data_IF_395392784380
#
_entry.id   IF_395392784380
#
_cell.length_a   1.000
_cell.length_b   1.000
_cell.length_c   1.000
_cell.angle_alpha   90.00
_cell.angle_beta   90.00
_cell.angle_gamma   90.00
#
_symmetry.space_group_name_H-M   'P 1'
#
loop_
_entity.id
_entity.type
_entity.pdbx_description
1 polymer ?
#
# COMPACT_ATOMS: atom_id res chain seq x y z
N UNK A 1 53.47 16.00 9.74
CA UNK A 1 53.54 17.44 8.65
C UNK A 1 52.33 17.82 8.37
N UNK A 2 52.02 18.92 8.83
CA UNK A 2 50.49 19.57 8.90
C UNK A 2 50.47 20.26 7.71
N UNK A 3 50.23 20.34 6.84
CA UNK A 3 49.42 21.32 5.89
C UNK A 3 48.51 21.78 5.03
N UNK A 4 48.05 22.60 6.43
CA UNK A 4 46.33 23.30 6.07
C UNK A 4 46.19 24.00 4.81
N UNK A 5 45.14 23.81 4.47
CA UNK A 5 44.19 24.13 3.01
C UNK A 5 44.35 26.19 3.24
N UNK A 6 44.17 26.54 1.94
CA UNK A 6 44.40 28.40 2.15
C UNK A 6 42.87 28.87 2.34
N UNK A 7 42.81 29.77 3.01
CA UNK A 7 41.28 30.00 3.32
C UNK A 7 40.48 30.90 2.30
N UNK A 8 39.08 30.70 2.75
CA UNK A 8 38.09 31.70 1.49
C UNK A 8 38.35 32.77 1.70
N UNK A 9 37.81 33.84 0.39
CA UNK A 9 37.61 35.24 0.55
C UNK A 9 36.41 35.77 1.60
N UNK A 10 36.39 36.97 2.15
CA UNK A 10 35.21 37.36 2.49
C UNK A 10 34.40 38.14 1.73
N UNK A 11 32.88 38.52 1.69
CA UNK A 11 31.62 38.79 1.28
C UNK A 11 31.75 40.38 1.11
N UNK A 12 31.56 40.81 -0.40
CA UNK A 12 31.41 41.95 -0.45
C UNK A 12 30.02 42.85 0.19
N UNK A 13 30.16 43.79 0.29
CA UNK A 13 29.23 44.88 0.91
C UNK A 13 28.23 45.11 -0.31
N UNK A 14 26.42 45.53 -0.08
CA UNK A 14 25.59 45.86 -0.65
C UNK A 14 25.17 47.41 -0.38
N UNK A 15 25.39 48.01 -1.56
CA UNK A 15 24.97 50.15 -1.31
C UNK A 15 23.19 49.72 -0.98
N UNK A 16 23.55 50.71 -0.10
CA UNK A 16 21.77 51.08 0.44
C UNK A 16 21.53 52.28 -0.27
N UNK A 17 20.22 52.42 -0.60
CA UNK A 17 19.36 53.99 -0.58
C UNK A 17 18.47 53.53 -1.83
N UNK A 18 17.05 54.03 -1.26
CA UNK A 18 16.44 54.91 -0.57
C UNK A 18 14.95 55.50 -1.38
N UNK A 19 13.82 56.21 -0.55
CA UNK A 19 12.49 56.26 -0.54
C UNK A 19 12.05 55.78 -1.73
N UNK A 20 11.04 55.62 -1.54
CA UNK A 20 9.41 56.78 -1.68
C UNK A 20 8.16 55.98 -1.47
N UNK A 21 7.25 56.45 0.15
CA UNK A 21 5.52 55.84 -0.74
C UNK A 21 5.24 57.17 -1.36
N UNK A 22 3.57 56.66 -2.01
CA UNK A 22 2.64 57.52 -1.35
C UNK A 22 1.44 56.42 -1.16
N UNK A 23 0.68 57.75 -0.02
CA UNK A 23 -0.48 57.27 0.28
C UNK A 23 -1.95 56.58 -0.78
N UNK A 24 -2.50 55.82 -0.16
CA UNK A 24 -4.52 55.79 0.01
C UNK A 24 -5.26 56.63 -1.08
N UNK A 25 -5.94 56.43 -1.47
CA UNK A 25 -7.41 56.57 -1.51
C UNK A 25 -8.38 55.43 -1.85
N UNK A 26 -9.26 55.59 -0.81
CA UNK A 26 -10.38 54.79 -0.82
C UNK A 26 -11.69 55.16 -2.03
N UNK A 27 -12.25 54.03 -2.28
CA UNK A 27 -13.24 54.35 -2.74
C UNK A 27 -14.44 53.05 -3.44
N UNK A 28 -15.69 53.22 -1.84
CA UNK A 28 -16.64 52.02 -2.74
C UNK A 28 -17.46 52.22 -3.49
N UNK A 29 -17.70 51.51 -3.81
CA UNK A 29 -18.95 51.39 -4.76
C UNK A 29 -19.57 49.78 -5.06
N UNK A 30 -20.89 49.74 -4.67
CA UNK A 30 -22.13 49.23 -5.01
C UNK A 30 -22.73 49.17 -6.33
N UNK A 31 -22.66 47.56 -6.88
CA UNK A 31 -23.72 47.03 -7.71
C UNK A 31 -23.51 45.53 -8.26
N UNK A 32 -24.86 44.65 -7.95
CA UNK A 32 -25.86 44.46 -8.51
C UNK A 32 -25.77 43.33 -9.14
N UNK A 33 -26.24 42.05 -8.88
CA UNK A 33 -26.93 41.42 -9.39
C UNK A 33 -27.60 41.40 -11.31
N UNK A 34 -27.33 40.15 -11.43
CA UNK A 34 -27.55 40.14 -13.07
C UNK A 34 -27.49 38.18 -12.97
N UNK A 35 -28.86 37.57 -12.99
CA UNK A 35 -28.96 36.30 -13.34
C UNK A 35 -29.24 36.38 -15.00
N UNK A 36 -28.70 35.21 -15.26
CA UNK A 36 -29.37 34.51 -16.80
C UNK A 36 -29.80 33.38 -16.58
N UNK A 37 -31.86 33.62 -16.17
CA UNK A 37 -32.32 32.88 -16.96
C UNK A 37 -32.60 32.19 -18.76
N UNK A 38 -33.04 31.05 -18.83
CA UNK A 38 -34.03 30.71 -20.55
C UNK A 38 -32.95 30.12 -21.47
N UNK A 39 -32.82 28.84 -21.48
CA UNK A 39 -34.24 28.36 -22.66
C UNK A 39 -34.56 27.54 -22.24
N UNK A 40 -35.76 27.32 -22.59
CA UNK A 40 -36.87 26.07 -22.36
C UNK A 40 -36.81 25.28 -23.80
N UNK A 41 -36.57 24.22 -24.09
CA UNK A 41 -37.00 23.80 -25.04
C UNK A 41 -37.65 22.31 -24.43
N UNK A 42 -38.95 22.11 -24.60
CA UNK A 42 -40.08 20.97 -24.55
C UNK A 42 -39.85 20.16 -25.75
N UNK A 43 -40.20 19.02 -25.69
CA UNK A 43 -40.69 17.93 -26.48
C UNK A 43 -39.67 16.82 -27.06
N UNK A 44 -39.39 15.88 -26.62
CA UNK A 44 -40.09 14.68 -27.33
C UNK A 44 -40.22 12.91 -26.55
N UNK A 45 -41.40 13.06 -26.46
CA UNK A 45 -41.64 11.79 -25.31
C UNK A 45 -41.54 10.55 -26.06
N UNK A 46 -40.81 9.83 -25.65
CA UNK A 46 -41.01 8.38 -26.59
C UNK A 46 -41.06 6.88 -25.44
N UNK A 47 -41.82 6.81 -24.91
CA UNK A 47 -41.61 5.04 -24.17
C UNK A 47 -42.58 4.33 -25.84
N UNK A 48 -42.60 2.94 -25.29
CA UNK A 48 -41.39 2.22 -25.00
C UNK A 48 -41.45 1.22 -26.42
N UNK A 49 -40.53 0.76 -26.25
CA UNK A 49 -40.57 -1.11 -26.67
C UNK A 49 -40.42 -2.46 -25.92
N UNK A 50 -41.19 -3.10 -25.90
CA UNK A 50 -41.28 -4.32 -25.39
C UNK A 50 -41.43 -4.94 -26.08
N UNK A 51 -41.15 -6.08 -25.87
CA UNK A 51 -40.88 -7.33 -26.65
C UNK A 51 -39.55 -8.34 -26.50
N UNK A 52 -38.89 -9.34 -25.95
CA UNK A 52 -39.48 -10.72 -26.03
C UNK A 52 -38.67 -11.26 -24.29
N UNK A 53 -39.91 -11.96 -23.34
CA UNK A 53 -39.13 -12.77 -22.59
C UNK A 53 -39.65 -14.06 -23.03
N UNK A 54 -39.33 -14.95 -23.07
CA UNK A 54 -39.41 -16.64 -23.46
C UNK A 54 -38.69 -16.91 -22.04
N UNK A 55 -39.21 -17.62 -21.40
CA UNK A 55 -38.62 -18.64 -20.00
C UNK A 55 -38.10 -19.73 -19.94
N UNK A 56 -36.98 -19.95 -18.90
CA UNK A 56 -36.51 -21.29 -18.95
C UNK A 56 -36.95 -21.72 -17.39
N UNK A 57 -38.16 -22.42 -17.04
CA UNK A 57 -38.85 -22.74 -16.08
C UNK A 57 -37.33 -23.96 -15.17
N UNK A 58 -37.08 -23.95 -14.27
CA UNK A 58 -36.60 -25.33 -13.55
C UNK A 58 -36.55 -24.89 -11.96
N UNK A 59 -37.85 -25.57 -11.59
CA UNK A 59 -38.46 -25.83 -10.19
C UNK A 59 -37.43 -26.53 -9.87
N UNK A 60 -37.19 -26.19 -8.14
CA UNK A 60 -36.93 -26.71 -6.89
C UNK A 60 -37.31 -26.10 -5.17
N UNK A 61 -38.21 -26.37 -4.82
CA UNK A 61 -39.15 -25.83 -3.56
C UNK A 61 -38.36 -26.59 -2.38
N UNK A 62 -37.54 -25.78 -1.46
CA UNK A 62 -36.88 -25.96 -0.06
C UNK A 62 -36.25 -24.84 0.15
N UNK A 63 -35.93 -24.32 1.28
CA UNK A 63 -36.69 -24.35 2.38
C UNK A 63 -37.37 -22.59 2.97
N UNK A 64 -38.14 -22.28 3.40
CA UNK A 64 -38.12 -20.81 4.14
C UNK A 64 -39.49 -21.25 5.21
N UNK A 65 -38.66 -21.37 5.95
CA UNK A 65 -39.20 -21.50 7.47
C UNK A 65 -38.76 -22.02 8.09
N UNK A 66 -37.76 -21.60 9.41
CA UNK A 66 -37.70 -21.54 10.65
C UNK A 66 -36.95 -20.79 11.17
N UNK A 67 -37.90 -20.12 12.30
CA UNK A 67 -38.07 -18.94 13.39
C UNK A 67 -36.67 -19.13 14.00
N UNK A 68 -36.69 -16.93 14.28
CA UNK A 68 -36.22 -16.32 15.20
C UNK A 68 -36.82 -17.43 16.44
N UNK A 69 -36.04 -17.40 17.87
CA UNK A 69 -35.73 -16.77 18.92
C UNK A 69 -34.48 -17.25 20.19
N UNK A 70 -34.03 -16.36 20.96
CA UNK A 70 -33.43 -16.13 21.68
C UNK A 70 -32.92 -17.03 23.08
N UNK A 71 -31.59 -16.78 23.36
CA UNK A 71 -30.59 -16.79 24.71
C UNK A 71 -30.48 -17.77 25.08
N UNK A 72 -29.69 -18.06 25.89
CA UNK A 72 -29.08 -18.63 27.21
C UNK A 72 -28.32 -19.89 27.22
N UNK A 73 -27.33 -20.06 27.50
CA UNK A 73 -26.37 -20.93 28.47
C UNK A 73 -26.97 -22.46 28.67
N UNK A 74 -25.92 -23.11 28.50
CA UNK A 74 -25.68 -23.94 29.42
C UNK A 74 -24.44 -25.06 28.46
N UNK A 75 -23.08 -25.40 29.35
CA UNK A 75 -22.57 -26.14 29.06
C UNK A 75 -23.00 -27.89 28.49
N UNK A 76 -22.39 -28.46 27.37
CA UNK A 76 -22.34 -29.81 27.10
C UNK A 76 -21.31 -30.45 26.60
N UNK A 77 -20.88 -32.02 27.18
CA UNK A 77 -20.02 -32.26 27.36
C UNK A 77 -19.40 -33.46 26.19
N UNK A 78 -18.16 -34.01 26.38
CA UNK A 78 -17.52 -34.65 25.57
C UNK A 78 -17.83 -35.80 24.95
N UNK A 79 -19.61 -36.25 24.43
CA UNK A 79 -19.90 -37.57 24.01
C UNK A 79 -20.92 -37.03 22.49
N UNK A 80 -20.83 -35.82 22.35
CA UNK A 80 -21.38 -35.43 20.73
C UNK A 80 -20.16 -35.62 19.90
N UNK A 81 -19.25 -36.13 19.76
CA UNK A 81 -17.89 -35.69 19.00
C UNK A 81 -17.74 -37.13 17.96
N UNK A 82 -18.83 -38.32 18.37
CA UNK A 82 -18.86 -39.73 18.13
C UNK A 82 -19.66 -40.44 17.12
N UNK A 83 -20.59 -39.23 16.32
CA UNK A 83 -21.53 -40.12 15.87
C UNK A 83 -21.87 -39.26 14.27
N UNK A 84 -20.28 -38.80 13.81
CA UNK A 84 -20.44 -38.14 12.50
C UNK A 84 -19.60 -38.96 11.74
N UNK A 85 -19.19 -39.86 12.49
CA UNK A 85 -18.30 -41.23 11.12
C UNK A 85 -18.32 -42.20 10.77
N UNK A 86 -19.79 -42.35 10.73
CA UNK A 86 -20.84 -43.28 9.95
C UNK A 86 -21.81 -42.55 9.12
N UNK A 87 -21.45 -42.02 7.47
CA UNK A 87 -22.06 -42.30 6.71
C UNK A 87 -21.18 -41.96 5.24
N UNK A 88 -20.59 -43.09 4.79
CA UNK A 88 -19.64 -43.35 3.59
C UNK A 88 -20.78 -42.78 2.71
N UNK A 89 -21.40 -42.24 2.17
CA UNK A 89 -21.58 -42.63 0.33
C UNK A 89 -22.00 -41.20 -0.02
N UNK A 90 -21.33 -40.02 -0.50
CA UNK A 90 -21.73 -38.96 -1.61
C UNK A 90 -20.43 -37.68 -1.83
N UNK A 91 -18.86 -38.45 -1.52
CA UNK A 91 -17.79 -37.63 -1.81
C UNK A 91 -17.27 -37.83 -2.91
N UNK A 92 -18.08 -38.96 -3.76
CA UNK A 92 -17.54 -39.54 -4.91
C UNK A 92 -17.15 -38.97 -6.35
N UNK A 93 -18.40 -37.71 -6.70
CA UNK A 93 -18.63 -36.79 -7.39
C UNK A 93 -18.05 -35.31 -7.54
N UNK A 94 -17.59 -35.16 -6.59
CA UNK A 94 -17.38 -33.67 -6.82
C UNK A 94 -15.62 -33.83 -6.41
N UNK A 95 -15.07 -35.02 -6.05
CA UNK A 95 -13.66 -35.30 -6.42
C UNK A 95 -13.41 -35.76 -8.00
N UNK A 96 -14.02 -35.69 -8.53
CA UNK A 96 -13.90 -36.01 -10.15
C UNK A 96 -14.10 -34.97 -11.30
N UNK A 97 -14.26 -33.46 -10.79
CA UNK A 97 -14.05 -32.19 -11.73
C UNK A 97 -13.09 -31.70 -10.52
N UNK A 98 -12.02 -32.12 -9.54
CA UNK A 98 -11.06 -31.05 -9.01
C UNK A 98 -9.65 -31.75 -9.26
N UNK A 99 -9.71 -33.17 -10.90
CA UNK A 99 -8.43 -33.61 -11.16
C UNK A 99 -8.06 -32.82 -12.10
N UNK A 100 -8.40 -31.73 -12.51
CA UNK A 100 -7.88 -30.65 -13.65
C UNK A 100 -6.96 -30.09 -12.98
N UNK A 101 -6.55 -29.61 -11.66
CA UNK A 101 -5.56 -28.95 -11.15
C UNK A 101 -4.13 -29.02 -11.46
N UNK A 102 -3.83 -30.45 -12.08
CA UNK A 102 -2.28 -30.54 -12.54
C UNK A 102 -2.10 -29.37 -13.57
N UNK A 103 -3.01 -29.46 -14.49
CA UNK A 103 -2.97 -29.01 -16.05
C UNK A 103 -3.16 -27.69 -15.65
N UNK A 104 -3.68 -26.80 -14.92
CA UNK A 104 -3.57 -25.35 -14.15
C UNK A 104 -2.27 -25.33 -14.01
N UNK A 105 -1.52 -25.88 -13.10
CA UNK A 105 -0.19 -25.75 -12.53
C UNK A 105 0.93 -25.33 -14.04
N UNK A 106 0.64 -26.40 -14.96
CA UNK A 106 1.63 -26.52 -15.87
C UNK A 106 1.40 -24.89 -16.95
N UNK A 107 -0.37 -24.70 -17.11
CA UNK A 107 -0.73 -23.09 -17.79
C UNK A 107 -0.52 -21.83 -17.04
N UNK A 108 -0.02 -21.89 -15.82
CA UNK A 108 0.34 -20.58 -14.98
C UNK A 108 2.33 -20.85 -15.18
N UNK A 109 2.81 -21.70 -14.86
CA UNK A 109 4.29 -22.19 -15.34
C UNK A 109 4.08 -21.62 -17.15
N UNK A 110 3.35 -21.37 -18.11
CA UNK A 110 3.56 -21.30 -19.76
C UNK A 110 2.97 -19.70 -19.51
N UNK A 111 2.43 -19.30 -18.83
CA UNK A 111 1.84 -17.61 -19.06
C UNK A 111 3.07 -16.75 -19.33
N UNK A 112 4.22 -17.16 -18.39
CA UNK A 112 5.19 -16.27 -17.84
C UNK A 112 6.78 -16.28 -19.24
N UNK A 113 7.17 -15.64 -19.71
CA UNK A 113 8.03 -15.96 -20.85
C UNK A 113 9.54 -16.38 -19.83
N UNK A 114 9.94 -17.28 -19.95
CA UNK A 114 10.84 -17.57 -19.30
C UNK A 114 11.94 -16.92 -19.65
N UNK A 115 12.24 -15.70 -19.30
CA UNK A 115 13.46 -14.92 -19.27
C UNK A 115 14.75 -15.74 -19.62
N UNK A 116 15.28 -16.60 -20.55
CA UNK A 116 16.81 -17.30 -20.10
C UNK A 116 17.39 -16.84 -19.35
N UNK A 117 17.13 -17.52 -18.09
CA UNK A 117 18.66 -17.03 -17.19
C UNK A 117 19.79 -18.00 -17.36
N UNK A 118 20.06 -16.97 -18.47
CA UNK A 118 21.85 -17.19 -18.49
C UNK A 118 22.50 -17.23 -17.59
N UNK A 119 23.26 -18.25 -17.18
CA UNK A 119 23.88 -18.62 -16.02
C UNK A 119 25.45 -18.11 -15.92
N UNK A 120 26.07 -17.25 -16.86
CA UNK A 120 27.15 -16.68 -17.62
C UNK A 120 26.97 -15.27 -17.50
N UNK A 121 26.56 -14.34 -16.72
CA UNK A 121 26.32 -12.92 -16.51
C UNK A 121 26.48 -12.65 -15.19
N UNK A 122 27.05 -13.79 -14.10
CA UNK A 122 27.03 -13.29 -12.68
C UNK A 122 28.80 -13.50 -12.69
N UNK A 123 29.23 -14.04 -13.37
CA UNK A 123 30.87 -14.40 -13.35
C UNK A 123 31.63 -13.10 -13.08
N UNK A 124 31.34 -12.01 -13.04
CA UNK A 124 31.60 -10.47 -13.39
C UNK A 124 31.34 -9.98 -12.51
N UNK A 125 31.05 -10.15 -11.23
CA UNK A 125 30.69 -9.02 -9.95
C UNK A 125 30.70 -9.77 -8.91
N UNK A 126 31.27 -10.93 -8.42
CA UNK A 126 31.11 -11.64 -7.30
C UNK A 126 32.35 -11.69 -6.59
N UNK A 127 32.36 -10.18 -5.88
CA UNK A 127 33.40 -10.17 -4.34
C UNK A 127 33.02 -11.07 -3.48
N UNK A 128 33.96 -11.43 -3.09
CA UNK A 128 34.03 -12.43 -2.00
C UNK A 128 32.97 -12.60 -1.24
N UNK A 129 33.08 -14.15 -0.55
CA UNK A 129 32.57 -14.42 0.52
C UNK A 129 30.92 -14.45 1.28
N UNK A 130 30.02 -13.89 0.09
CA UNK A 130 28.89 -13.56 0.93
C UNK A 130 28.10 -14.25 1.42
N UNK A 131 27.62 -14.56 2.94
CA UNK A 131 26.79 -15.75 3.06
C UNK A 131 24.85 -15.20 2.96
N UNK A 132 24.31 -15.44 2.11
CA UNK A 132 23.20 -15.09 1.97
C UNK A 132 22.54 -16.36 2.61
N UNK A 133 21.05 -16.04 3.47
CA UNK A 133 20.37 -16.99 4.47
C UNK A 133 19.18 -17.04 4.07
N UNK A 134 18.66 -18.30 3.57
CA UNK A 134 17.55 -18.67 3.26
C UNK A 134 16.18 -17.99 4.18
N UNK A 135 14.85 -17.56 3.64
CA UNK A 135 13.70 -17.92 4.44
C UNK A 135 12.98 -18.78 4.16
N UNK A 136 13.11 -19.60 3.49
CA UNK A 136 12.11 -20.86 2.97
C UNK A 136 11.01 -20.31 2.70
N UNK A 137 10.91 -19.29 1.79
CA UNK A 137 9.60 -18.51 1.21
C UNK A 137 9.20 -18.45 -0.43
N UNK A 138 8.47 -19.34 -0.97
CA UNK A 138 8.23 -19.45 -2.27
C UNK A 138 7.61 -18.16 -2.57
N UNK A 139 7.86 -18.13 -4.19
CA UNK A 139 6.75 -17.13 -5.23
C UNK A 139 5.51 -16.84 -4.90
N UNK A 140 4.69 -18.10 -4.37
CA UNK A 140 3.12 -18.18 -3.97
C UNK A 140 2.87 -17.51 -2.74
N UNK A 141 3.72 -17.04 -1.69
CA UNK A 141 3.94 -16.75 -0.45
C UNK A 141 4.69 -15.31 -0.60
N UNK A 142 5.27 -15.38 -1.12
CA UNK A 142 6.46 -13.58 -1.38
C UNK A 142 7.15 -13.53 -2.86
N UNK A 143 6.79 -12.33 -3.57
CA UNK A 143 7.13 -12.02 -4.59
C UNK A 143 7.57 -10.79 -4.34
N UNK A 144 8.90 -10.56 -4.77
CA UNK A 144 9.73 -9.56 -4.16
C UNK A 144 9.18 -8.10 -5.14
N UNK A 145 9.11 -8.24 -6.39
CA UNK A 145 8.42 -7.33 -7.59
C UNK A 145 6.91 -6.75 -7.35
N UNK A 146 6.30 -7.71 -6.48
CA UNK A 146 4.89 -7.24 -6.15
C UNK A 146 4.61 -6.89 -4.84
N UNK A 147 5.76 -6.65 -3.67
CA UNK A 147 6.09 -6.50 -2.68
C UNK A 147 6.82 -5.27 -2.61
N UNK A 148 7.56 -4.81 -2.51
CA UNK A 148 8.92 -3.89 -2.17
C UNK A 148 8.12 -2.39 -3.32
N UNK A 149 8.31 -2.06 -4.74
CA UNK A 149 8.06 -1.37 -5.45
C UNK A 149 6.51 -0.82 -5.73
N UNK A 150 5.03 -1.06 -4.74
CA UNK A 150 4.19 -1.11 -5.15
C UNK A 150 3.78 0.36 -4.22
N UNK A 151 4.21 0.40 -3.70
CA UNK A 151 3.84 2.00 -2.84
C UNK A 151 3.36 1.92 -1.82
N UNK A 152 3.17 0.78 -0.72
CA UNK A 152 3.32 0.73 0.53
C UNK A 152 4.42 1.02 1.30
N UNK A 153 5.99 0.69 0.26
CA UNK A 153 7.18 1.26 1.36
C UNK A 153 7.54 2.12 0.10
N UNK A 154 8.74 2.84 0.60
CA UNK A 154 9.60 3.93 -0.21
C UNK A 154 11.10 4.02 -0.04
N UNK A 155 11.06 2.40 0.61
CA UNK A 155 13.32 2.52 1.42
C UNK A 155 13.40 1.33 0.86
N UNK A 156 12.55 0.51 -0.11
CA UNK A 156 13.91 -0.39 -1.19
C UNK A 156 14.50 -0.59 -2.63
N UNK A 157 15.30 -0.38 -2.39
CA UNK A 157 16.00 -0.28 -4.35
C UNK A 157 16.16 -1.22 -4.95
N UNK A 158 16.00 -1.78 -5.91
CA UNK A 158 16.53 -2.58 -7.07
C UNK A 158 17.93 -2.52 -7.16
N UNK A 159 18.83 -3.06 -6.65
CA UNK A 159 20.30 -3.25 -6.70
C UNK A 159 20.94 -4.54 -7.39
N UNK A 160 20.10 -5.13 -7.82
CA UNK A 160 20.17 -6.29 -8.79
C UNK A 160 18.84 -6.70 -9.68
N UNK A 161 19.25 -7.73 -10.50
CA UNK A 161 18.25 -8.38 -11.63
C UNK A 161 16.87 -8.85 -10.78
N UNK A 162 17.01 -9.23 -9.64
CA UNK A 162 16.29 -9.55 -8.70
C UNK A 162 16.10 -9.77 -7.29
N UNK A 163 16.94 -8.41 -7.12
CA UNK A 163 17.66 -7.99 -5.52
C UNK A 163 17.46 -6.89 -5.15
N UNK A 164 16.86 -6.51 -3.85
CA UNK A 164 16.17 -5.23 -3.87
C UNK A 164 17.17 -4.65 -1.89
N UNK A 165 17.43 -3.73 -1.77
CA UNK A 165 18.36 -3.78 -0.81
C UNK A 165 17.24 -1.99 0.18
N UNK A 166 17.06 -2.75 1.32
CA UNK A 166 16.46 -1.62 2.11
C UNK A 166 17.21 -1.94 3.13
N UNK A 167 16.19 -0.66 4.47
CA UNK A 167 16.48 -0.89 5.56
C UNK A 167 15.49 -1.11 6.48
N UNK A 168 16.12 -2.00 7.54
CA UNK A 168 14.70 -2.55 9.05
C UNK A 168 15.65 -1.94 10.27
N UNK A 169 15.27 -0.46 10.95
CA UNK A 169 15.60 0.06 12.11
C UNK A 169 17.17 0.10 11.24
N UNK A 170 18.03 -0.25 12.24
CA UNK A 170 19.50 -0.29 12.21
C UNK A 170 19.98 -1.07 11.48
N UNK A 171 19.29 -2.18 10.48
CA UNK A 171 20.10 -3.15 9.59
C UNK A 171 19.66 -2.50 8.24
N UNK A 172 21.21 -2.62 7.03
CA UNK A 172 20.75 -3.13 6.22
C UNK A 172 20.62 -3.90 5.30
N UNK A 173 19.58 -4.73 4.71
CA UNK A 173 19.23 -5.81 4.64
C UNK A 173 19.39 -5.66 2.85
N UNK A 174 19.80 -6.14 1.92
CA UNK A 174 19.47 -7.03 0.80
C UNK A 174 18.37 -8.28 0.71
N UNK A 175 17.99 -8.67 0.01
CA UNK A 175 16.67 -9.30 -0.58
C UNK A 175 17.09 -9.51 -1.35
N UNK A 176 17.14 -11.41 -1.76
CA UNK A 176 17.07 -11.80 -3.72
C UNK A 176 16.27 -12.84 -3.80
N UNK A 177 15.00 -12.60 -4.66
CA UNK A 177 14.69 -13.53 -5.36
C UNK A 177 14.97 -14.58 -5.89
N UNK A 178 14.68 -15.96 -5.54
CA UNK A 178 15.39 -17.29 -6.29
C UNK A 178 14.40 -18.11 -6.66
N UNK A 179 14.36 -19.16 -7.57
CA UNK A 179 13.14 -19.91 -7.71
C UNK A 179 11.80 -20.19 -7.08
N UNK A 180 12.50 -21.01 -5.74
CA UNK A 180 11.96 -21.83 -5.00
C UNK A 180 12.12 -21.00 -3.41
N UNK A 181 12.33 -19.80 -3.55
CA UNK A 181 12.51 -19.34 -1.59
C UNK A 181 13.00 -17.70 -2.22
N UNK A 182 13.20 -17.33 -1.47
CA UNK A 182 13.48 -15.54 -1.11
C UNK A 182 14.78 -15.73 0.12
N UNK A 183 16.06 -15.56 -0.36
CA UNK A 183 17.02 -15.06 0.72
C UNK A 183 17.15 -13.66 1.13
N UNK A 184 17.86 -13.60 2.00
CA UNK A 184 18.42 -12.52 2.69
C UNK A 184 20.32 -12.51 2.88
N UNK A 185 20.70 -11.04 3.09
CA UNK A 185 22.06 -10.87 3.18
C UNK A 185 22.05 -9.36 4.26
N UNK A 186 22.64 -9.26 5.46
CA UNK A 186 22.52 -8.57 5.85
C UNK A 186 24.09 -7.61 6.13
N UNK A 187 24.06 -6.41 5.89
CA UNK A 187 25.29 -5.46 5.40
C UNK A 187 25.79 -5.34 6.71
N UNK A 188 26.64 -5.95 6.90
CA UNK A 188 27.10 -5.51 9.04
C UNK A 188 27.51 -4.79 8.57
N UNK A 189 27.80 -3.39 9.35
CA UNK A 189 28.66 -2.32 9.40
C UNK A 189 29.63 -2.62 10.11
N UNK A 190 30.85 -1.83 9.76
CA UNK A 190 32.15 -1.97 10.44
C UNK A 190 31.88 -1.01 11.59
N UNK A 191 31.42 -0.79 12.31
CA UNK A 191 30.58 -0.31 13.64
C UNK A 191 30.88 -1.95 14.26
N UNK A 192 31.51 -2.13 15.22
CA UNK A 192 31.72 -3.33 16.31
C UNK A 192 30.80 -2.97 17.36
N UNK A 193 29.12 -2.75 17.20
CA UNK A 193 28.78 -3.24 18.01
C UNK A 193 28.08 -4.89 18.32
N UNK A 194 28.45 -4.70 19.39
CA UNK A 194 28.48 -6.28 20.19
C UNK A 194 26.76 -6.19 20.10
N UNK A 195 26.21 -7.01 18.80
CA UNK A 195 24.35 -7.25 18.88
C UNK A 195 24.47 -8.72 19.36
N UNK A 196 23.98 -8.75 20.78
CA UNK A 196 23.42 -9.82 21.65
C UNK A 196 22.21 -10.20 20.64
N UNK A 197 22.06 -11.31 20.30
CA UNK A 197 21.58 -11.97 19.76
C UNK A 197 19.76 -11.53 18.87
N UNK A 198 19.51 -10.41 18.38
CA UNK A 198 18.86 -10.16 17.57
C UNK A 198 18.50 -11.02 16.91
N UNK A 199 17.49 -11.96 16.42
CA UNK A 199 16.84 -12.71 15.48
C UNK A 199 16.88 -11.91 14.15
N UNK A 200 17.57 -11.17 13.09
CA UNK A 200 17.56 -10.41 12.54
C UNK A 200 16.53 -11.16 11.17
N UNK A 201 16.75 -12.19 11.34
CA UNK A 201 15.65 -12.76 10.47
C UNK A 201 14.06 -13.03 10.73
N UNK A 202 14.13 -13.13 11.89
CA UNK A 202 12.91 -12.71 12.64
C UNK A 202 12.30 -11.16 12.61
N UNK A 203 13.79 -10.38 12.55
CA UNK A 203 13.26 -9.10 12.36
C UNK A 203 12.54 -8.90 10.73
N UNK A 204 13.43 -9.68 10.22
CA UNK A 204 12.57 -9.54 8.32
C UNK A 204 11.31 -10.68 8.30
N UNK A 205 11.07 -11.65 9.13
CA UNK A 205 10.16 -12.58 8.54
C UNK A 205 8.83 -11.70 9.60
N UNK A 206 9.17 -10.88 10.51
CA UNK A 206 8.00 -9.63 10.69
C UNK A 206 7.69 -8.53 10.09
N UNK A 207 8.48 -7.61 9.60
CA UNK A 207 8.68 -6.73 8.28
C UNK A 207 8.02 -7.67 7.08
N UNK A 208 8.05 -8.49 7.01
CA UNK A 208 7.43 -9.22 6.15
C UNK A 208 6.08 -10.01 6.43
N UNK A 209 5.75 -10.19 7.16
CA UNK A 209 4.67 -10.67 7.82
C UNK A 209 4.27 -12.01 6.89
N UNK A 210 5.59 -12.62 7.60
CA UNK A 210 5.27 -14.51 7.15
C UNK A 210 4.61 -15.06 8.00
N UNK A 211 4.59 -15.18 8.85
CA UNK A 211 3.69 -16.11 9.80
C UNK A 211 1.99 -16.07 9.35
N UNK A 212 1.74 -15.24 7.90
CA UNK A 212 0.34 -15.43 7.62
C UNK A 212 0.57 -15.99 6.41
N UNK A 213 -0.22 -16.83 6.64
CA UNK A 213 0.01 -17.98 4.79
C UNK A 213 -0.89 -17.16 3.96
N UNK A 214 -0.19 -16.35 3.28
CA UNK A 214 -0.89 -15.32 2.13
C UNK A 214 -1.81 -16.74 0.70
N UNK A 215 -1.10 -17.72 0.90
CA UNK A 215 -2.10 -18.97 -0.35
C UNK A 215 -3.28 -19.04 0.49
N UNK A 216 -3.46 -19.38 1.94
CA UNK A 216 -4.81 -19.36 2.34
C UNK A 216 -5.51 -18.31 1.98
N UNK A 217 -5.19 -17.16 2.14
CA UNK A 217 -5.83 -15.67 2.07
C UNK A 217 -5.93 -15.55 0.40
N UNK A 218 -5.56 -15.77 -0.40
CA UNK A 218 -5.28 -15.79 -1.86
C UNK A 218 -6.60 -16.80 -2.25
N UNK A 219 -6.93 -17.63 -1.39
CA UNK A 219 -7.72 -18.66 -1.81
C UNK A 219 -9.34 -18.20 -1.24
N UNK A 220 -9.25 -17.44 -0.07
CA UNK A 220 -10.39 -17.18 0.27
C UNK A 220 -10.97 -15.84 -0.18
N UNK A 221 -10.07 -14.94 -0.59
CA UNK A 221 -9.98 -13.48 -1.87
C UNK A 221 -10.25 -13.96 -3.19
N UNK A 222 -10.21 -15.16 -3.16
CA UNK A 222 -10.44 -15.70 -5.16
C UNK A 222 -12.14 -15.80 -4.94
N UNK A 223 -12.79 -16.86 -3.48
CA UNK A 223 -13.92 -17.38 -3.74
C UNK A 223 -14.58 -16.10 -3.44
N UNK A 224 -14.41 -15.23 -2.55
CA UNK A 224 -15.28 -13.69 -1.88
C UNK A 224 -15.51 -13.22 -3.19
N UNK A 225 -14.32 -13.06 -4.38
CA UNK A 225 -14.25 -11.86 -5.48
C UNK A 225 -14.01 -12.64 -7.07
N UNK A 226 -14.61 -12.07 -7.78
CA UNK A 226 -14.71 -12.67 -9.24
C UNK A 226 -14.04 -12.19 -9.59
N UNK A 227 -13.32 -10.50 -9.39
CA UNK A 227 -12.06 -9.68 -10.15
C UNK A 227 -11.04 -9.97 -9.39
N UNK A 228 -10.88 -10.05 -7.85
CA UNK A 228 -9.70 -10.76 -7.54
C UNK A 228 -9.19 -12.18 -7.77
N UNK A 229 -10.28 -12.56 -8.20
CA UNK A 229 -9.50 -14.57 -8.52
C UNK A 229 -9.30 -14.45 -9.86
N UNK A 230 -9.58 -13.27 -10.74
CA UNK A 230 -9.45 -13.06 -12.41
C UNK A 230 -8.14 -12.35 -12.24
N UNK A 231 -7.30 -11.65 -11.00
CA UNK A 231 -6.32 -11.02 -11.04
C UNK A 231 -4.82 -11.64 -10.74
N UNK A 232 -5.73 -12.35 -9.41
CA UNK A 232 -4.75 -13.29 -8.96
C UNK A 232 -3.78 -14.68 -9.28
N UNK A 233 -3.83 -14.96 -10.20
CA UNK A 233 -2.96 -16.03 -10.89
C UNK A 233 -1.61 -14.82 -11.50
N UNK A 234 -1.84 -13.77 -11.56
CA UNK A 234 -0.82 -12.81 -12.42
C UNK A 234 -0.04 -11.79 -11.14
N UNK A 235 -0.52 -11.53 -10.00
CA UNK A 235 -0.60 -10.60 -9.07
C UNK A 235 0.10 -11.62 -7.67
N UNK A 236 0.18 -12.76 -7.81
CA UNK A 236 0.93 -14.05 -7.05
C UNK A 236 2.07 -13.83 -6.21
N UNK A 237 1.92 -13.78 -4.18
CA UNK A 237 3.27 -13.40 -3.79
C UNK A 237 3.30 -11.92 -2.91
N UNK A 238 2.07 -11.27 -3.90
CA UNK A 238 1.80 -9.59 -3.36
C UNK A 238 1.45 -9.76 -2.03
N UNK A 239 2.55 -9.15 -0.70
CA UNK A 239 2.38 -9.17 0.70
C UNK A 239 2.08 -8.11 0.77
N UNK A 240 1.65 -7.90 2.38
CA UNK A 240 1.27 -6.77 2.84
C UNK A 240 2.73 -6.95 3.97
N UNK A 241 3.53 -5.57 4.12
CA UNK A 241 4.18 -5.53 4.80
C UNK A 241 3.92 -4.38 6.23
N UNK A 242 4.78 -5.01 7.22
CA UNK A 242 4.60 -4.43 8.74
C UNK A 242 5.60 -3.77 9.24
N UNK A 243 5.24 -1.96 8.59
CA UNK A 243 6.58 -1.16 9.10
C UNK A 243 6.93 -0.59 9.84
N UNK A 244 7.64 0.35 10.77
CA UNK A 244 7.71 0.96 11.78
C UNK A 244 6.97 2.12 11.54
N UNK A 245 5.90 2.31 12.46
CA UNK A 245 4.93 3.62 12.39
C UNK A 245 5.42 4.54 12.28
N UNK A 246 6.63 5.43 12.73
CA UNK A 246 7.75 6.11 12.66
C UNK A 246 7.48 6.94 11.15
N UNK A 247 8.36 5.77 10.77
CA UNK A 247 8.34 5.79 9.28
C UNK A 247 7.60 6.04 8.19
N UNK A 248 6.43 5.33 8.91
CA UNK A 248 5.10 4.98 7.88
C UNK A 248 4.52 6.27 7.80
N UNK A 249 4.24 7.19 8.74
CA UNK A 249 3.70 8.60 9.17
C UNK A 249 4.05 9.30 8.24
N UNK A 250 6.05 9.67 8.58
CA UNK A 250 6.74 10.53 7.45
C UNK A 250 6.28 9.82 5.72
N UNK A 251 6.49 8.57 5.77
CA UNK A 251 6.23 8.34 4.01
C UNK A 251 5.14 8.46 3.79
N UNK A 252 4.17 8.59 4.30
CA UNK A 252 2.49 8.59 3.90
C UNK A 252 2.16 10.51 3.84
N UNK A 253 2.94 10.76 4.73
CA UNK A 253 2.45 12.27 4.75
C UNK A 253 3.23 12.95 3.05
N UNK A 254 4.25 12.23 2.72
CA UNK A 254 4.92 12.66 1.50
C UNK A 254 3.96 12.40 0.68
N UNK A 255 2.87 11.21 0.70
CA UNK A 255 2.45 10.64 -0.51
C UNK A 255 1.04 11.31 -0.50
N UNK A 256 1.02 12.49 -0.06
CA UNK A 256 -0.53 12.96 -0.30
C UNK A 256 -0.36 13.59 -1.18
N UNK A 257 -1.18 13.25 -2.45
CA UNK A 257 -1.51 13.71 -3.57
C UNK A 257 0.14 13.93 -4.94
N UNK A 258 0.39 12.92 -4.42
CA UNK A 258 1.78 12.65 -5.14
C UNK A 258 2.23 10.93 -6.00
N UNK A 259 3.43 10.99 -6.53
CA UNK A 259 3.59 9.62 -7.47
C UNK A 259 4.62 9.13 -6.79
N UNK A 260 4.73 7.67 -6.96
CA UNK A 260 5.57 7.15 -5.94
C UNK A 260 7.01 7.26 -6.47
N UNK A 261 7.63 7.95 -7.83
CA UNK A 261 9.12 8.22 -7.51
C UNK A 261 9.21 9.47 -6.83
N UNK A 262 8.79 10.44 -6.61
CA UNK A 262 8.79 11.97 -6.08
C UNK A 262 8.68 11.28 -4.17
N UNK A 263 7.63 10.62 -4.06
CA UNK A 263 7.74 10.53 -3.06
C UNK A 263 8.58 9.86 -2.29
N UNK A 264 9.49 8.94 -3.33
CA UNK A 264 10.42 8.18 -3.14
C UNK A 264 11.94 8.98 -2.98
N UNK A 265 12.15 9.84 -3.71
CA UNK A 265 13.07 11.15 -3.62
C UNK A 265 12.55 11.69 -1.92
N UNK A 266 11.45 12.28 -1.61
CA UNK A 266 11.43 12.90 -0.35
C UNK A 266 11.52 12.16 0.88
N UNK A 267 11.26 10.56 1.19
CA UNK A 267 11.53 10.01 1.91
C UNK A 267 12.69 9.42 1.50
N UNK A 268 13.90 9.26 0.88
CA UNK A 268 15.35 9.56 0.94
C UNK A 268 15.81 10.78 1.57
N UNK A 269 15.55 12.11 0.75
CA UNK A 269 15.75 13.34 1.92
C UNK A 269 15.71 13.17 3.31
N UNK A 270 15.19 12.86 3.78
CA UNK A 270 14.20 12.49 5.40
C UNK A 270 15.64 11.31 5.48
N UNK A 271 15.47 10.64 4.88
CA UNK A 271 16.24 9.33 5.74
C UNK A 271 17.85 10.10 5.89
N UNK A 272 18.12 11.05 4.58
CA UNK A 272 19.60 11.03 4.34
C UNK A 272 19.53 11.63 5.84
N UNK A 273 19.01 12.07 6.94
CA UNK A 273 19.13 12.64 8.25
C UNK A 273 19.56 11.78 9.08
N UNK A 274 19.52 10.14 8.99
CA UNK A 274 19.08 9.48 10.05
C UNK A 274 20.58 8.66 9.97
N UNK A 275 21.24 7.99 10.71
CA UNK A 275 22.72 7.28 10.56
C UNK A 275 22.77 6.30 9.78
N UNK A 276 24.50 6.65 8.84
CA UNK A 276 24.65 6.13 7.50
C UNK A 276 24.84 4.84 7.83
N UNK A 277 24.34 3.64 7.20
CA UNK A 277 24.21 2.03 7.25
C UNK A 277 25.33 1.79 6.29
N UNK A 278 25.45 2.04 5.08
CA UNK A 278 26.51 1.29 3.98
C UNK A 278 25.95 2.09 2.67
N UNK A 279 26.65 1.58 1.48
CA UNK A 279 26.55 1.33 0.46
C UNK A 279 26.52 0.33 -0.48
N UNK A 280 25.35 -0.48 -1.53
CA UNK A 280 25.27 -0.93 -2.25
C UNK A 280 24.64 -0.41 -3.18
N UNK A 281 25.65 -0.86 -4.35
CA UNK A 281 26.25 -0.54 -6.03
C UNK A 281 26.03 1.01 -6.01
N UNK A 282 26.29 1.63 -5.54
CA UNK A 282 26.48 2.92 -5.14
C UNK A 282 25.52 3.87 -4.60
N UNK A 283 24.32 3.19 -4.00
CA UNK A 283 23.62 3.90 -3.08
C UNK A 283 23.78 3.78 -2.03
N UNK A 284 23.56 4.88 -1.14
CA UNK A 284 23.60 5.09 0.06
C UNK A 284 22.18 4.76 0.72
N UNK A 285 22.51 4.07 2.09
CA UNK A 285 21.58 3.34 2.71
C UNK A 285 21.74 4.10 4.40
N UNK A 286 20.56 4.44 4.57
CA UNK A 286 20.66 5.30 6.00
C UNK A 286 19.74 5.09 6.88
N UNK A 287 19.94 4.91 8.24
CA UNK A 287 18.34 4.60 9.29
C UNK A 287 17.21 5.50 8.89
N UNK A 288 15.92 5.19 9.07
CA UNK A 288 15.17 6.30 9.34
C UNK A 288 15.37 7.51 10.75
N UNK A 289 15.37 8.60 10.17
CA UNK A 289 15.40 9.67 11.52
C UNK A 289 14.71 9.08 12.75
N UNK A 290 15.26 9.46 13.80
CA UNK A 290 14.07 9.51 15.32
C UNK A 290 13.79 10.94 14.83
N UNK A 291 12.76 10.96 15.86
CA UNK A 291 12.39 12.30 15.77
C UNK A 291 13.28 13.59 16.45
N UNK A 292 14.18 12.87 17.18
CA UNK A 292 15.19 14.08 17.44
C UNK A 292 15.84 14.73 16.34
N UNK A 293 16.20 13.82 15.51
CA UNK A 293 17.06 13.82 14.08
C UNK A 293 16.17 14.87 12.85
N UNK A 294 14.82 14.76 13.23
CA UNK A 294 14.25 15.42 12.43
C UNK A 294 13.57 16.52 12.84
N UNK A 295 13.74 16.99 14.22
CA UNK A 295 13.57 18.51 14.62
C UNK A 295 14.20 19.41 14.25
N UNK A 296 15.65 19.44 13.82
CA UNK A 296 16.37 20.57 13.57
C UNK A 296 15.77 20.74 12.06
N UNK A 297 15.15 19.90 11.14
CA UNK A 297 15.14 20.00 9.57
C UNK A 297 13.87 21.41 9.54
N UNK A 298 14.12 22.60 8.83
CA UNK A 298 13.54 23.51 9.16
C UNK A 298 12.73 23.11 7.93
N UNK A 299 11.23 24.29 7.92
CA UNK A 299 10.34 23.79 6.38
C UNK A 299 10.92 24.48 5.54
N UNK A 300 11.78 25.69 5.49
CA UNK A 300 12.48 26.05 4.78
C UNK A 300 13.52 24.94 3.67
N UNK A 301 14.45 24.80 4.10
CA UNK A 301 15.12 23.25 4.06
C UNK A 301 14.48 22.15 2.83
N UNK A 302 13.17 22.13 3.79
CA UNK A 302 11.78 20.75 2.82
C UNK A 302 11.35 21.50 1.56
N UNK A 303 11.13 22.85 1.62
CA UNK A 303 10.59 23.46 0.34
C UNK A 303 11.75 23.69 -0.74
N UNK A 304 13.11 23.80 -0.16
CA UNK A 304 14.03 23.77 -0.90
C UNK A 304 14.19 21.97 -1.82
N UNK A 305 13.79 21.08 -0.88
CA UNK A 305 13.96 19.76 -1.37
C UNK A 305 13.18 19.28 -1.96
N UNK A 306 12.17 20.34 -2.49
CA UNK A 306 10.61 19.61 -3.23
C UNK A 306 9.49 19.29 -2.46
N UNK A 307 9.14 19.49 -1.24
CA UNK A 307 7.94 19.04 -0.36
C UNK A 307 6.98 20.06 -0.28
N UNK A 308 7.18 21.33 -1.24
CA UNK A 308 6.16 22.04 -1.40
C UNK A 308 5.63 22.05 -0.28
N UNK A 309 4.13 22.22 -0.10
CA UNK A 309 2.74 22.37 1.14
C UNK A 309 3.50 21.33 2.44
N UNK A 310 3.91 20.00 1.85
CA UNK A 310 4.15 19.08 2.96
C UNK A 310 5.14 19.36 4.17
N UNK A 311 6.00 20.66 3.74
CA UNK A 311 7.19 20.51 4.82
C UNK A 311 6.71 21.20 5.77
N UNK A 312 5.52 22.23 5.67
CA UNK A 312 4.37 22.42 6.86
C UNK A 312 4.12 21.09 7.58
N UNK A 313 3.43 20.13 7.24
CA UNK A 313 3.37 19.06 8.05
C UNK A 313 4.24 18.05 8.37
N UNK A 314 5.32 18.24 8.13
CA UNK A 314 5.96 17.05 8.21
C UNK A 314 6.95 17.94 9.37
N UNK A 315 7.51 18.98 9.38
CA UNK A 315 7.47 20.12 11.02
C UNK A 315 6.82 19.92 12.17
N UNK A 316 5.04 20.22 11.72
CA UNK A 316 4.59 20.31 12.42
C UNK A 316 3.99 18.59 13.22
N UNK A 317 4.20 17.71 12.46
CA UNK A 317 4.35 16.55 12.69
C UNK A 317 5.34 15.98 13.48
N UNK A 318 6.02 16.49 13.64
CA UNK A 318 7.43 16.05 14.28
C UNK A 318 7.31 17.23 15.73
N UNK A 319 7.27 18.12 15.46
CA UNK A 319 6.28 19.00 16.91
C UNK A 319 5.59 18.77 17.84
N UNK A 320 4.52 18.00 17.21
CA UNK A 320 2.90 17.59 17.56
C UNK A 320 3.64 15.87 18.28
N UNK A 321 4.12 15.44 17.46
CA UNK A 321 4.89 14.00 17.74
C UNK A 321 5.77 14.10 19.49
N UNK A 322 6.31 14.93 19.29
CA UNK A 322 7.24 15.04 20.44
C UNK A 322 6.85 15.89 21.59
N UNK A 323 5.37 16.28 21.21
CA UNK A 323 4.37 16.54 22.74
C UNK A 323 3.46 15.82 22.95
N UNK A 324 3.52 14.67 22.18
CA UNK A 324 3.15 13.59 22.73
C UNK A 324 3.33 12.52 23.68
N UNK A 325 2.99 12.04 25.14
CA UNK A 325 3.60 11.08 26.20
C UNK A 325 4.01 10.19 25.54
N UNK A 326 5.27 9.95 25.30
CA UNK A 326 6.03 8.92 25.32
C UNK A 326 6.97 9.05 24.20
N UNK A 327 6.55 10.05 22.76
CA UNK A 327 6.53 10.52 22.00
C UNK A 327 6.77 9.82 20.62
N UNK A 328 7.83 8.41 20.06
CA UNK A 328 7.74 7.77 19.19
C UNK A 328 6.78 6.40 19.62
N UNK A 329 6.96 6.38 21.20
CA UNK A 329 6.57 5.11 21.64
C UNK A 329 4.49 5.79 22.04
N UNK A 330 3.92 6.66 21.55
CA UNK A 330 2.51 7.08 21.63
C UNK A 330 2.33 6.65 19.71
N UNK A 331 3.03 6.24 19.00
CA UNK A 331 2.87 5.70 17.84
C UNK A 331 2.28 4.40 17.88
N UNK A 332 3.29 3.74 18.59
CA UNK A 332 3.43 2.33 18.70
C UNK A 332 2.02 1.92 19.53
N UNK A 333 1.70 2.96 20.44
CA UNK A 333 0.57 2.23 21.32
C UNK A 333 -0.64 2.46 20.66
N UNK A 334 -0.50 2.64 19.39
CA UNK A 334 -2.00 2.65 18.55
C UNK A 334 -2.46 1.32 17.50
N UNK A 335 -1.19 0.43 17.39
CA UNK A 335 -1.67 -0.90 17.47
C UNK A 335 -2.61 -1.57 18.51
N UNK A 336 -2.90 -1.10 19.45
CA UNK A 336 -3.67 -1.75 20.89
C UNK A 336 -4.70 -1.19 20.39
N UNK A 337 -5.34 0.04 19.73
CA UNK A 337 -6.46 0.24 19.40
C UNK A 337 -7.22 -0.35 18.50
N UNK A 338 -8.97 0.29 18.50
CA UNK A 338 -9.63 0.11 17.45
C UNK A 338 -9.33 0.56 16.29
N UNK A 339 -9.54 -0.04 15.14
CA UNK A 339 -9.13 1.15 13.85
C UNK A 339 -9.69 2.64 13.83
N UNK A 340 -10.83 2.53 14.34
CA UNK A 340 -11.46 4.14 14.31
C UNK A 340 -10.66 4.53 15.41
N UNK A 341 -10.04 4.63 15.99
CA UNK A 341 -9.75 5.27 17.16
C UNK A 341 -8.51 5.66 16.38
N UNK A 342 -7.61 4.88 16.54
CA UNK A 342 -6.13 4.56 15.32
C UNK A 342 -6.09 5.53 14.37
N UNK A 343 -7.15 5.55 13.44
CA UNK A 343 -7.53 6.93 12.60
C UNK A 343 -7.71 7.77 13.12
N UNK A 344 -8.45 8.07 14.31
CA UNK A 344 -9.05 9.36 14.86
C UNK A 344 -8.03 10.24 15.43
N UNK A 345 -7.13 9.15 16.50
CA UNK A 345 -5.89 9.42 16.60
C UNK A 345 -4.50 9.68 15.82
N UNK A 346 -4.51 9.19 14.52
CA UNK A 346 -3.64 9.75 13.45
C UNK A 346 -3.94 10.88 12.94
N UNK A 347 -5.42 11.25 12.71
CA UNK A 347 -5.87 12.04 12.05
C UNK A 347 -5.67 13.67 12.61
N UNK A 348 -5.13 13.30 13.93
CA UNK A 348 -4.63 14.62 14.83
C UNK A 348 -3.20 15.05 14.38
N UNK A 349 -2.65 14.99 13.72
CA UNK A 349 -1.45 15.04 12.86
C UNK A 349 -1.51 15.75 11.72
N UNK A 350 -1.01 16.76 11.95
CA UNK A 350 -0.38 18.06 10.16
C UNK A 350 -0.55 17.14 9.22
N UNK A 351 -1.27 16.95 8.34
CA UNK A 351 -1.21 16.68 6.75
C UNK A 351 -2.00 15.20 6.79
N UNK A 352 -2.11 14.31 7.92
CA UNK A 352 -3.13 13.50 7.91
C UNK A 352 -4.28 13.68 7.81
N UNK A 353 -4.96 13.10 6.29
CA UNK A 353 -6.44 12.78 6.48
C UNK A 353 -6.53 11.18 6.64
N UNK A 354 -8.40 10.70 6.30
CA UNK A 354 -8.64 9.36 6.61
C UNK A 354 -7.77 8.50 5.37
N UNK A 355 -7.49 9.24 4.20
CA UNK A 355 -6.75 7.80 3.13
C UNK A 355 -5.39 7.65 3.73
N UNK A 356 -4.66 8.95 4.67
CA UNK A 356 -3.21 8.98 4.65
C UNK A 356 -2.92 8.01 5.99
N UNK A 357 -4.35 8.17 7.43
CA UNK A 357 -4.79 7.41 8.31
C UNK A 357 -4.82 5.94 8.00
N UNK A 358 -5.59 5.56 7.06
CA UNK A 358 -5.75 4.41 6.46
C UNK A 358 -4.19 4.28 5.98
N UNK A 359 -3.46 4.46 5.84
CA UNK A 359 -2.32 3.63 5.02
C UNK A 359 -1.13 3.35 6.55
N UNK A 360 -1.20 4.33 7.24
CA UNK A 360 -0.58 3.93 8.10
C UNK A 360 -1.08 2.71 9.18
N UNK A 361 -2.39 2.44 9.56
CA UNK A 361 -3.20 2.00 9.95
C UNK A 361 -2.76 0.42 9.16
N UNK A 362 -3.25 0.39 8.17
CA UNK A 362 -3.03 -0.97 7.07
C UNK A 362 -1.25 -1.26 7.45
N UNK A 363 -0.45 -0.75 7.24
CA UNK A 363 0.71 -0.72 6.73
C UNK A 363 2.13 -0.78 7.79
N UNK A 364 1.19 -0.45 9.03
CA UNK A 364 2.27 -0.23 10.40
C UNK A 364 1.60 -0.16 11.65
N UNK A 365 0.40 -0.66 11.63
CA UNK A 365 -0.31 -0.78 13.09
C UNK A 365 -1.24 -1.59 13.08
N UNK A 366 -1.32 -2.76 12.14
CA UNK A 366 -1.59 -4.45 12.67
C UNK A 366 -3.04 -4.19 11.98
N UNK A 367 -3.99 -3.12 11.51
CA UNK A 367 -5.43 -2.85 11.06
C UNK A 367 -5.49 -3.33 9.66
N UNK A 368 -4.95 -5.05 9.34
CA UNK A 368 -5.38 -5.50 8.21
C UNK A 368 -6.55 -5.44 7.33
N UNK A 369 -7.86 -4.98 8.13
CA UNK A 369 -8.59 -4.56 7.86
C UNK A 369 -9.17 -2.47 6.86
N UNK A 370 -7.76 -2.33 7.20
CA UNK A 370 -8.25 -0.96 7.00
C UNK A 370 -7.78 -0.76 5.28
N UNK A 371 -8.63 0.07 4.89
CA UNK A 371 -8.83 0.46 3.33
C UNK A 371 -8.46 1.80 3.08
N UNK A 372 -7.36 2.18 2.55
CA UNK A 372 -6.77 3.90 2.06
C UNK A 372 -7.45 3.66 0.82
N UNK A 373 -8.69 4.49 0.93
CA UNK A 373 -9.47 5.30 -0.48
C UNK A 373 -8.88 5.96 -0.59
N UNK A 374 -8.31 5.93 -2.49
CA UNK A 374 -7.44 7.16 -2.88
C UNK A 374 -8.19 6.62 -3.79
N UNK A 375 -7.95 7.65 -5.72
CA UNK A 375 -8.91 7.95 -6.29
C UNK A 375 -8.81 6.55 -7.50
N UNK A 376 -7.73 5.45 -7.20
CA UNK A 376 -7.65 4.32 -8.01
C UNK A 376 -8.84 3.34 -6.89
N UNK A 377 -8.20 2.93 -5.99
CA UNK A 377 -9.57 2.45 -5.00
C UNK A 377 -10.60 2.64 -5.14
N UNK A 378 -11.12 3.87 -5.21
CA UNK A 378 -12.40 4.10 -6.06
C UNK A 378 -12.82 4.02 -6.82
N UNK A 379 -11.96 3.98 -7.76
CA UNK A 379 -12.17 3.00 -9.43
C UNK A 379 -12.59 2.05 -9.33
N UNK A 380 -11.65 1.03 -8.28
CA UNK A 380 -12.17 -0.35 -8.39
C UNK A 380 -13.22 -1.08 -7.65
N UNK A 381 -13.54 -0.06 -6.59
CA UNK A 381 -14.90 0.21 -5.70
C UNK A 381 -16.02 0.41 -6.85
N UNK A 382 -15.85 1.74 -7.47
CA UNK A 382 -17.62 1.28 -8.34
C UNK A 382 -17.33 0.73 -8.78
N UNK A 383 -16.06 0.48 -9.93
CA UNK A 383 -16.33 -0.76 -10.94
C UNK A 383 -16.83 -1.94 -10.77
N UNK A 384 -16.43 -2.91 -9.37
CA UNK A 384 -16.67 -3.86 -8.79
C UNK A 384 -17.56 -3.88 -7.53
N UNK A 385 -17.68 -3.28 -6.61
CA UNK A 385 -18.33 -3.42 -5.74
C UNK A 385 -19.65 -2.64 -5.38
N UNK A 386 -19.16 -1.43 -6.06
CA UNK A 386 -20.76 -0.52 -5.57
C UNK A 386 -20.84 0.68 -7.16
N UNK A 387 -21.13 -0.61 -8.21
CA UNK A 387 -21.84 0.26 -9.14
C UNK A 387 -22.26 1.42 -8.89
N UNK A 388 -23.37 1.53 -8.21
CA UNK A 388 -24.59 2.58 -7.76
C UNK A 388 -24.06 3.84 -7.37
N UNK A 389 -22.59 3.89 -7.35
CA UNK A 389 -21.87 4.77 -7.20
C UNK A 389 -21.16 5.89 -8.14
N UNK A 390 -21.71 5.21 -9.64
CA UNK A 390 -20.91 5.62 -10.90
C UNK A 390 -21.21 7.28 -11.04
N UNK A 391 -20.78 7.82 -11.25
CA UNK A 391 -20.94 9.27 -11.77
C UNK A 391 -20.61 10.36 -10.23
N UNK A 392 -20.29 9.69 -8.94
CA UNK A 392 -20.43 10.44 -7.93
C UNK A 392 -19.09 10.83 -7.34
N UNK A 393 -18.94 11.85 -6.53
CA UNK A 393 -17.40 12.09 -6.10
C UNK A 393 -17.03 11.67 -5.19
N UNK A 394 -16.18 11.01 -4.62
CA UNK A 394 -15.49 11.03 -3.43
C UNK A 394 -15.71 11.94 -2.54
N UNK A 395 -16.16 11.65 -1.20
CA UNK A 395 -17.16 12.27 -0.48
C UNK A 395 -16.37 11.65 1.09
N UNK A 396 -16.02 12.21 1.87
CA UNK A 396 -15.95 11.46 3.42
C UNK A 396 -16.88 10.31 3.93
N UNK A 397 -18.29 10.67 3.54
CA UNK A 397 -18.98 9.37 4.25
C UNK A 397 -18.94 8.57 3.00
N UNK A 398 -18.27 8.72 2.07
CA UNK A 398 -18.02 7.59 1.18
C UNK A 398 -16.65 7.04 0.68
N UNK A 399 -15.94 7.72 1.55
CA UNK A 399 -14.80 6.81 1.65
C UNK A 399 -15.07 5.57 2.76
N UNK A 400 -15.90 5.66 3.98
CA UNK A 400 -16.37 4.77 4.72
C UNK A 400 -16.80 3.80 3.93
N UNK A 401 -18.08 4.27 3.55
CA UNK A 401 -19.07 3.45 2.47
C UNK A 401 -18.00 2.13 1.56
N UNK A 402 -17.00 3.12 0.71
CA UNK A 402 -16.24 1.97 0.09
C UNK A 402 -15.58 1.34 1.42
N UNK A 403 -14.62 2.04 2.42
CA UNK A 403 -14.05 0.73 3.34
C UNK A 403 -14.96 -0.30 3.67
N UNK A 404 -16.15 -0.08 4.44
CA UNK A 404 -16.92 -0.89 4.62
C UNK A 404 -17.55 -2.47 3.42
N UNK A 405 -17.48 -1.44 2.52
CA UNK A 405 -18.42 -3.04 1.54
C UNK A 405 -16.83 -3.61 1.09
N UNK A 406 -15.52 -2.95 1.15
CA UNK A 406 -14.41 -4.31 1.24
C UNK A 406 -14.52 -4.89 2.14
N UNK A 407 -14.61 -4.46 3.80
CA UNK A 407 -14.64 -5.35 4.74
C UNK A 407 -15.67 -6.40 4.34
N UNK A 408 -16.82 -5.90 4.18
CA UNK A 408 -17.89 -6.87 3.76
C UNK A 408 -17.93 -8.19 2.90
N UNK A 409 -16.88 -7.98 2.12
CA UNK A 409 -16.49 -8.69 0.93
C UNK A 409 -15.12 -9.71 1.61
N UNK A 410 -14.00 -9.22 1.78
CA UNK A 410 -12.89 -9.77 2.12
C UNK A 410 -12.77 -9.98 3.56
N UNK A 411 -13.73 -9.51 4.48
CA UNK A 411 -13.27 -9.97 6.06
C UNK A 411 -12.05 -8.88 6.60
N UNK A 412 -11.78 -10.33 7.44
CA UNK A 412 -10.33 -9.36 8.54
C UNK A 412 -9.29 -9.14 7.93
N UNK A 413 -8.92 -9.23 6.35
CA UNK A 413 -7.56 -9.16 5.66
C UNK A 413 -8.13 -8.52 4.76
N UNK A 414 -9.34 -7.48 4.55
CA UNK A 414 -9.57 -7.05 3.35
C UNK A 414 -8.95 -5.64 3.20
N UNK A 415 -7.65 -5.44 3.96
CA UNK A 415 -6.90 -4.31 3.58
C UNK A 415 -5.32 -5.17 2.59
N UNK A 416 -5.15 -6.51 2.78
CA UNK A 416 -4.49 -7.07 2.01
C UNK A 416 -5.02 -7.72 0.67
N UNK A 417 -6.62 -8.04 0.43
CA UNK A 417 -7.07 -7.99 -1.13
C UNK A 417 -7.03 -6.56 -1.23
N UNK A 418 -6.97 -5.74 -0.85
CA UNK A 418 -6.74 -4.44 -1.48
C UNK A 418 -6.05 -4.18 -2.18
N UNK A 419 -5.01 -4.53 -1.44
CA UNK A 419 -3.47 -4.35 -1.58
C UNK A 419 -3.20 -5.34 -3.42
N UNK A 420 -3.40 -6.34 -3.43
CA UNK A 420 -3.37 -6.81 -4.24
C UNK A 420 -4.21 -6.40 -5.74
N UNK A 421 -5.64 -5.91 -5.78
CA UNK A 421 -6.52 -5.21 -6.48
C UNK A 421 -5.68 -3.51 -6.94
N UNK A 422 -5.17 -3.11 -5.78
CA UNK A 422 -4.49 -1.80 -6.22
C UNK A 422 -3.42 -1.97 -7.11
N UNK A 423 -2.31 -2.93 -6.75
CA UNK A 423 -0.94 -3.35 -7.55
C UNK A 423 -1.33 -4.11 -8.91
N UNK A 424 -2.96 -4.32 -8.97
CA UNK A 424 -3.23 -4.86 -10.46
C UNK A 424 -3.33 -3.76 -11.30
N UNK A 425 -3.75 -2.43 -10.86
CA UNK A 425 -4.08 -1.08 -11.44
C UNK A 425 -2.74 -0.18 -11.83
N UNK A 426 -1.86 -0.72 -10.89
CA UNK A 426 -0.55 -0.18 -11.23
C UNK A 426 -0.07 0.18 -12.75
N UNK A 427 0.49 0.78 -12.97
CA UNK A 427 0.68 1.42 -14.66
C UNK A 427 2.29 -0.08 -15.28
N UNK A 428 2.68 -0.13 -14.09
CA UNK A 428 3.94 -1.14 -14.12
C UNK A 428 3.47 -2.24 -14.09
N UNK A 429 2.60 -2.55 -13.63
CA UNK A 429 2.01 -3.81 -13.52
C UNK A 429 0.69 -4.22 -14.95
N UNK A 430 0.39 -3.41 -14.94
CA UNK A 430 -0.59 -3.08 -16.36
C UNK A 430 -0.31 -4.30 -17.00
N UNK A 431 1.03 -4.20 -18.01
CA UNK A 431 1.81 -5.30 -19.06
C UNK A 431 1.26 -6.74 -18.52
N UNK A 432 1.38 -7.66 -17.17
CA UNK A 432 1.39 -8.70 -16.70
C UNK A 432 -0.22 -8.99 -16.59
N UNK A 433 -0.79 -8.34 -16.82
CA UNK A 433 -2.11 -8.58 -16.92
C UNK A 433 -2.77 -8.61 -18.41
N UNK A 434 -3.87 -9.42 -18.56
CA UNK A 434 -4.21 -10.18 -20.02
C UNK A 434 -5.17 -8.83 -20.33
N UNK A 435 -5.35 -8.70 -21.54
CA UNK A 435 -5.92 -7.61 -22.25
C UNK A 435 -7.66 -6.99 -21.55
N UNK A 436 -8.21 -8.06 -21.13
CA UNK A 436 -9.26 -7.59 -20.69
C UNK A 436 -9.59 -7.62 -19.20
N UNK A 437 -8.19 -7.64 -18.86
CA UNK A 437 -7.94 -7.77 -16.89
C UNK A 437 -7.40 -5.99 -16.66
N UNK A 438 -7.07 -5.38 -17.79
CA UNK A 438 -6.25 -4.22 -17.51
C UNK A 438 -7.51 -3.06 -17.62
N UNK A 439 -6.84 -1.92 -16.95
CA UNK A 439 -7.76 -1.00 -16.85
C UNK A 439 -7.86 0.35 -18.33
N UNK A 440 -9.16 -0.61 -18.80
CA UNK A 440 -9.43 0.75 -19.94
C UNK A 440 -9.17 2.24 -19.59
N UNK A 441 -8.51 3.00 -19.74
CA UNK A 441 -8.13 4.38 -20.06
C UNK A 441 -9.09 4.77 -20.86
N UNK A 442 -9.97 5.16 -20.62
CA UNK A 442 -10.99 6.40 -21.05
C UNK A 442 -10.31 7.35 -22.21
N UNK A 443 -10.12 6.84 -23.48
CA UNK A 443 -10.13 7.69 -23.94
C UNK A 443 -10.74 8.72 -24.39
N UNK A 444 -10.03 10.12 -24.03
CA UNK A 444 -10.96 11.12 -24.21
C UNK A 444 -10.40 11.88 -25.58
N UNK A 445 -12.09 11.47 -25.98
CA UNK A 445 -12.54 11.53 -27.30
C UNK A 445 -12.03 12.89 -27.45
N UNK A 446 -11.24 13.26 -28.00
CA UNK A 446 -10.68 14.58 -28.30
C UNK A 446 -11.44 15.09 -29.97
N UNK A 447 -12.88 15.44 -29.01
CA UNK A 447 -13.59 16.15 -30.58
C UNK A 447 -12.79 17.12 -30.91
N UNK A 448 -12.44 16.75 -32.21
CA UNK A 448 -11.64 17.82 -32.78
C UNK A 448 -13.20 18.32 -33.71
N UNK A 449 -13.16 19.57 -33.09
CA UNK A 449 -14.32 20.11 -33.94
C UNK A 449 -13.20 21.62 -34.97
#
# INVERSE_FOLDING_TARGET
>A
MIRTAPPIPAPVPLPSGGGNAPQVCGRSMKASVAVPQRSLRRKRVLEPCEDDLGPFNVKSSAAKKLFSSRSSVDTLSSSTIKKVVENKVEVTSISKRLVSTSQCSEDLAQAYPKLAYSEEVESKFGGEGWKWCSLGVGRAELCLDFTLPTGQSFRWRRTGLSQYTGVLGAHLISLRQIADDVEFFHHASSCKANASGSDIEKDIREYLNLDTSLVVLYTEFSVADARFAAVAPFIAGARLLRQSPLECVFQFICSSNNHIQRITTMVDYLSSHGSFLGSVNGIRFHQFPSLEELAPISESQLRENGFGYRAKYIVGAVEMLRQKEGGEQWLMSLRRLSLEDAVTSLCTLPGIGPKVAACIALFSLDQHHAIPVDTHVWQIAVKYLLPELEGRKLTVKLHREVAEAFVQRFGKYAGWAHTVLFIAELSSQQNLLPAHLRVQKKQNAKTSK
#
